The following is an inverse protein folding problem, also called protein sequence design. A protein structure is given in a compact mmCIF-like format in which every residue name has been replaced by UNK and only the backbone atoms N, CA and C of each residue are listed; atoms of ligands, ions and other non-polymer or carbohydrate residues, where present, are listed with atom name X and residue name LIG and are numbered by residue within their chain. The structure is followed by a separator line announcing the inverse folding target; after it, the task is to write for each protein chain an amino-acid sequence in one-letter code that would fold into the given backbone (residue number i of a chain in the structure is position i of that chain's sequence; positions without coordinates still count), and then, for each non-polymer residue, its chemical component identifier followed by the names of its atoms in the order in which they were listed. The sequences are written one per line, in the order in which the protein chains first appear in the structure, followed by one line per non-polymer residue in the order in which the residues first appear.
data_IF_458927159048
#
_entry.id   IF_458927159048
#
_cell.length_a   1.000
_cell.length_b   1.000
_cell.length_c   1.000
_cell.angle_alpha   90.00
_cell.angle_beta   90.00
_cell.angle_gamma   90.00
#
_symmetry.space_group_name_H-M   'P 1'
#
loop_
_entity.id
_entity.type
_entity.pdbx_description
1 polymer ?
#
# COMPACT_ATOMS: atom_id res chain seq x y z
N UNK A 1 59.70 -7.15 -57.64
CA UNK A 1 59.79 -8.84 -58.59
C UNK A 1 58.32 -9.26 -58.11
N UNK A 2 57.73 -9.97 -59.35
CA UNK A 2 56.57 -11.11 -59.22
C UNK A 2 55.61 -11.12 -58.20
N UNK A 3 54.01 -10.54 -58.23
CA UNK A 3 53.29 -11.00 -58.99
C UNK A 3 52.58 -12.30 -58.08
N UNK A 4 51.19 -12.09 -58.38
CA UNK A 4 50.19 -13.30 -57.47
C UNK A 4 48.88 -12.57 -57.89
N UNK A 5 48.08 -12.10 -58.17
CA UNK A 5 46.60 -12.29 -58.39
C UNK A 5 45.83 -13.99 -58.06
N UNK A 6 45.02 -14.14 -57.41
CA UNK A 6 43.93 -14.88 -57.68
C UNK A 6 43.14 -15.35 -56.87
N UNK A 7 41.76 -14.34 -57.30
CA UNK A 7 40.27 -14.74 -56.56
C UNK A 7 39.67 -15.88 -57.02
N UNK A 8 38.90 -16.15 -55.63
CA UNK A 8 37.40 -17.27 -55.49
C UNK A 8 36.85 -16.11 -54.64
N UNK A 9 35.60 -16.35 -54.50
CA UNK A 9 33.96 -16.34 -54.28
C UNK A 9 33.79 -17.56 -53.89
N UNK A 10 32.13 -17.55 -53.67
CA UNK A 10 31.30 -17.19 -52.30
C UNK A 10 31.23 -17.71 -51.49
N UNK A 11 30.09 -17.54 -50.33
CA UNK A 11 28.88 -18.41 -49.77
C UNK A 11 27.96 -17.32 -49.10
N UNK A 12 26.48 -18.00 -49.58
CA UNK A 12 25.95 -16.92 -49.24
C UNK A 12 25.17 -17.79 -48.36
N UNK A 13 24.89 -16.94 -46.73
CA UNK A 13 23.74 -17.26 -45.78
C UNK A 13 22.30 -16.82 -45.71
N UNK A 14 21.66 -17.48 -45.83
CA UNK A 14 20.30 -17.38 -46.08
C UNK A 14 19.72 -17.08 -44.56
N UNK A 15 18.76 -16.26 -43.89
CA UNK A 15 18.25 -16.13 -42.49
C UNK A 15 17.01 -16.64 -43.36
N UNK A 16 16.28 -17.56 -42.12
CA UNK A 16 14.99 -17.91 -42.34
C UNK A 16 13.95 -16.97 -41.19
N UNK A 17 13.09 -16.49 -42.17
CA UNK A 17 11.87 -16.43 -41.40
C UNK A 17 10.80 -16.87 -40.67
N UNK A 18 10.82 -16.97 -39.80
CA UNK A 18 9.09 -18.06 -38.92
C UNK A 18 8.40 -16.76 -38.54
N UNK A 19 7.26 -16.81 -38.85
CA UNK A 19 5.89 -15.95 -38.39
C UNK A 19 5.54 -16.90 -37.37
N UNK A 20 4.97 -15.83 -35.97
CA UNK A 20 4.09 -17.08 -35.25
C UNK A 20 2.67 -16.62 -35.24
N UNK A 21 1.63 -17.37 -35.64
CA UNK A 21 0.35 -17.04 -35.92
C UNK A 21 -0.39 -16.63 -34.30
N UNK A 22 -1.30 -16.17 -34.03
CA UNK A 22 -2.43 -15.33 -33.34
C UNK A 22 -3.44 -16.64 -33.25
N UNK A 23 -3.77 -17.12 -32.30
CA UNK A 23 -5.20 -17.73 -31.52
C UNK A 23 -5.57 -17.11 -30.69
N UNK A 24 -7.16 -16.89 -30.94
CA UNK A 24 -8.31 -16.02 -29.65
C UNK A 24 -8.98 -17.15 -29.15
N UNK A 25 -9.43 -17.01 -27.96
CA UNK A 25 -10.39 -17.40 -27.43
C UNK A 25 -10.73 -17.91 -25.86
N UNK A 26 -11.36 -17.46 -25.00
CA UNK A 26 -12.45 -17.33 -24.27
C UNK A 26 -12.32 -18.18 -22.76
N UNK A 27 -12.73 -17.45 -21.84
CA UNK A 27 -13.79 -17.87 -20.95
C UNK A 27 -13.22 -18.67 -19.21
N UNK A 28 -13.45 -17.52 -18.25
CA UNK A 28 -13.24 -18.13 -16.88
C UNK A 28 -14.49 -19.01 -16.80
N UNK A 29 -14.27 -20.16 -15.82
CA UNK A 29 -15.11 -20.48 -14.52
C UNK A 29 -14.32 -20.48 -13.44
N UNK A 30 -14.46 -19.97 -12.31
CA UNK A 30 -14.37 -20.19 -11.03
C UNK A 30 -14.87 -21.65 -10.73
N UNK A 31 -13.72 -21.96 -10.20
CA UNK A 31 -13.76 -23.89 -9.23
C UNK A 31 -12.92 -23.51 -7.83
N UNK A 32 -13.96 -23.43 -6.78
CA UNK A 32 -13.07 -23.68 -5.60
C UNK A 32 -13.29 -25.70 -6.10
N UNK A 33 -12.10 -25.92 -5.29
CA UNK A 33 -11.25 -27.42 -5.59
C UNK A 33 -10.36 -27.53 -4.41
N UNK A 34 -10.98 -28.26 -3.09
CA UNK A 34 -10.01 -28.96 -2.42
C UNK A 34 -9.16 -29.61 -2.99
N UNK A 35 -8.35 -29.58 -2.35
CA UNK A 35 -6.80 -30.42 -2.38
C UNK A 35 -6.30 -31.03 -1.35
N UNK A 36 -7.13 -31.86 -0.88
CA UNK A 36 -6.21 -33.01 -0.17
C UNK A 36 -4.77 -33.31 -0.39
N UNK A 37 -4.02 -32.89 -0.18
CA UNK A 37 -2.25 -33.31 -0.17
C UNK A 37 -2.24 -34.11 0.80
N UNK A 38 -2.15 -35.77 0.74
CA UNK A 38 -1.20 -36.37 1.57
C UNK A 38 0.08 -36.80 0.92
N UNK A 39 1.37 -36.31 1.26
CA UNK A 39 2.57 -36.39 0.66
C UNK A 39 3.61 -36.41 1.83
N UNK A 40 4.08 -37.26 2.45
CA UNK A 40 5.27 -37.52 3.67
C UNK A 40 6.47 -36.75 3.08
N UNK A 41 6.70 -35.60 3.97
CA UNK A 41 8.18 -34.87 3.30
C UNK A 41 8.24 -33.80 4.62
N UNK A 42 9.25 -34.13 5.60
CA UNK A 42 9.20 -33.78 6.85
C UNK A 42 9.90 -31.97 6.64
N UNK A 43 8.98 -30.78 7.04
CA UNK A 43 9.17 -29.92 7.29
C UNK A 43 8.31 -29.40 8.53
N UNK A 44 9.16 -29.23 10.18
CA UNK A 44 8.15 -29.25 10.86
C UNK A 44 8.52 -27.57 11.18
N UNK A 45 7.48 -26.79 10.57
CA UNK A 45 7.25 -25.60 11.26
C UNK A 45 6.38 -25.54 12.96
N UNK A 46 7.21 -24.98 13.45
CA UNK A 46 5.98 -25.31 14.73
C UNK A 46 4.33 -24.55 14.84
N UNK A 47 3.77 -25.34 15.01
CA UNK A 47 2.20 -24.82 14.64
C UNK A 47 2.14 -22.98 15.49
N UNK A 48 1.44 -22.63 14.76
CA UNK A 48 1.36 -21.29 15.26
C UNK A 48 -0.08 -21.60 15.94
N UNK A 49 0.22 -21.65 17.74
CA UNK A 49 -1.04 -21.29 18.88
C UNK A 49 -2.16 -20.36 17.76
N UNK A 50 -3.36 -21.30 18.37
CA UNK A 50 -4.65 -21.21 18.11
C UNK A 50 -5.00 -19.48 18.63
N UNK A 51 -5.35 -18.78 18.26
CA UNK A 51 -5.82 -17.87 19.00
C UNK A 51 -7.18 -17.76 19.41
N UNK A 52 -8.00 -17.65 20.46
CA UNK A 52 -9.21 -17.44 21.03
C UNK A 52 -9.65 -16.44 20.46
N UNK A 53 -11.09 -16.40 19.49
CA UNK A 53 -11.67 -14.98 19.24
C UNK A 53 -12.38 -14.02 19.83
N UNK A 54 -11.63 -13.37 20.49
CA UNK A 54 -11.86 -12.23 21.38
C UNK A 54 -11.47 -10.71 20.76
N UNK A 55 -12.80 -10.40 20.10
CA UNK A 55 -13.09 -9.14 19.37
C UNK A 55 -13.55 -9.01 18.11
N UNK A 56 -15.04 -8.40 18.12
CA UNK A 56 -15.31 -8.34 17.03
C UNK A 56 -14.82 -7.01 16.32
N UNK A 57 -13.31 -7.02 15.14
CA UNK A 57 -13.54 -5.86 14.70
C UNK A 57 -14.18 -5.72 13.53
N UNK A 58 -14.97 -4.55 12.81
CA UNK A 58 -15.06 -3.87 11.69
C UNK A 58 -13.82 -3.78 11.01
N UNK A 59 -13.76 -4.70 9.55
CA UNK A 59 -12.55 -4.36 8.74
C UNK A 59 -11.50 -3.95 8.97
N UNK A 60 -10.46 -5.07 8.96
CA UNK A 60 -9.43 -5.17 8.71
C UNK A 60 -8.44 -5.71 9.93
N UNK A 61 -7.70 -7.27 9.72
CA UNK A 61 -6.71 -7.55 11.55
C UNK A 61 -5.69 -6.75 10.72
N UNK A 62 -4.81 -5.89 11.32
CA UNK A 62 -3.36 -5.51 11.12
C UNK A 62 -3.15 -6.19 12.84
N UNK A 63 -1.98 -7.21 13.06
CA UNK A 63 -1.37 -7.89 14.30
C UNK A 63 -2.97 -7.92 15.22
N UNK A 64 -2.38 -8.77 16.21
CA UNK A 64 -3.18 -9.78 17.07
C UNK A 64 -4.14 -8.81 18.24
N UNK A 65 -3.36 -7.63 17.97
CA UNK A 65 -3.43 -6.28 19.69
C UNK A 65 -3.78 -5.33 18.74
N UNK A 66 -3.27 -5.02 17.72
CA UNK A 66 -3.53 -3.73 17.07
C UNK A 66 -4.87 -3.23 16.26
N UNK A 67 -5.36 -1.76 16.88
CA UNK A 67 -6.34 -1.32 16.34
C UNK A 67 -6.04 -0.41 15.15
N UNK A 68 -7.24 -0.04 14.36
CA UNK A 68 -6.88 0.60 13.41
C UNK A 68 -8.50 1.20 13.65
N UNK A 69 -8.32 2.32 13.85
CA UNK A 69 -10.04 3.58 13.31
C UNK A 69 -9.26 4.88 12.40
N UNK A 70 -10.27 4.87 11.43
CA UNK A 70 -10.04 5.78 10.12
C UNK A 70 -11.28 6.81 10.74
N UNK A 71 -11.19 7.78 10.43
CA UNK A 71 -11.96 8.95 10.31
C UNK A 71 -11.29 10.04 9.09
N UNK A 72 -12.77 10.82 8.95
CA UNK A 72 -12.75 12.28 7.80
C UNK A 72 -13.77 13.38 8.40
N UNK A 73 -13.30 14.18 7.90
CA UNK A 73 -14.38 14.94 7.76
C UNK A 73 -15.57 14.63 6.64
N UNK A 74 -16.96 14.84 6.87
CA UNK A 74 -18.17 15.15 6.01
C UNK A 74 -18.13 13.90 5.80
N UNK A 75 -18.76 13.81 4.34
CA UNK A 75 -19.81 12.42 4.21
C UNK A 75 -18.91 11.20 3.31
N UNK A 76 -18.71 10.51 3.74
CA UNK A 76 -18.59 9.07 2.55
C UNK A 76 -18.79 9.43 1.20
N UNK A 77 -17.37 9.55 0.18
CA UNK A 77 -18.04 9.59 -1.25
C UNK A 77 -17.00 7.84 -1.06
N UNK A 78 -16.54 7.73 -2.82
CA UNK A 78 -15.98 6.08 -3.00
C UNK A 78 -14.66 6.50 -2.54
N UNK A 79 -14.36 5.56 -1.79
CA UNK A 79 -12.64 5.50 -1.79
C UNK A 79 -11.71 4.08 -1.80
N UNK A 80 -10.40 4.45 -2.45
CA UNK A 80 -9.47 3.42 -2.50
C UNK A 80 -8.74 3.42 -1.72
N UNK A 81 -8.03 2.52 -1.33
CA UNK A 81 -6.80 2.26 -0.35
C UNK A 81 -5.49 3.27 -0.38
N UNK A 82 -5.13 3.93 0.38
CA UNK A 82 -3.68 5.18 -0.23
C UNK A 82 -2.88 4.21 -0.95
N UNK A 83 -2.11 4.80 -2.13
CA UNK A 83 -0.89 4.81 -2.37
C UNK A 83 -0.23 5.66 -1.99
N UNK A 84 0.80 5.06 -1.73
CA UNK A 84 2.56 6.10 -1.51
C UNK A 84 2.51 6.60 -3.06
N UNK A 85 3.15 8.02 -2.95
CA UNK A 85 3.73 8.74 -4.13
C UNK A 85 4.78 8.31 -4.21
N UNK A 86 5.72 7.95 -2.91
CA UNK A 86 7.19 7.30 -3.53
C UNK A 86 6.87 5.78 -3.55
N UNK A 87 7.78 5.09 -4.65
CA UNK A 87 7.52 3.82 -5.18
C UNK A 87 8.61 2.93 -4.37
N UNK A 88 9.51 3.44 -3.46
CA UNK A 88 10.52 2.88 -2.60
C UNK A 88 9.56 2.95 -1.62
N UNK A 89 8.93 3.35 -0.47
CA UNK A 89 8.16 3.34 0.65
C UNK A 89 7.20 2.03 0.26
N UNK A 90 7.54 1.21 1.21
CA UNK A 90 7.26 -0.57 1.59
C UNK A 90 6.55 -0.37 3.67
N UNK A 91 5.60 -0.71 3.37
CA UNK A 91 4.57 -0.72 4.76
C UNK A 91 5.32 -2.01 5.51
N UNK A 92 5.53 -1.59 6.86
CA UNK A 92 5.85 -2.79 7.80
C UNK A 92 5.57 -4.37 7.43
N UNK A 93 6.14 -5.03 7.19
CA UNK A 93 5.59 -6.78 6.92
C UNK A 93 5.77 -6.95 8.34
N UNK A 94 6.22 -6.85 9.26
CA UNK A 94 6.29 -7.74 10.86
C UNK A 94 6.49 -6.57 11.81
N UNK A 95 6.16 -7.11 12.70
CA UNK A 95 6.67 -6.69 14.13
C UNK A 95 6.53 -7.03 15.51
N UNK A 96 6.86 -6.30 16.74
CA UNK A 96 7.14 -7.36 17.57
C UNK A 96 5.69 -6.61 18.32
N UNK A 97 5.05 -7.85 18.83
CA UNK A 97 3.97 -6.97 20.33
C UNK A 97 4.08 -7.77 21.44
N UNK A 98 3.81 -6.77 22.58
CA UNK A 98 3.77 -7.83 23.73
C UNK A 98 2.74 -8.92 23.60
N UNK A 99 3.12 -9.87 24.45
CA UNK A 99 2.05 -11.23 24.51
C UNK A 99 2.01 -11.78 25.88
N UNK A 100 3.28 -12.13 26.52
CA UNK A 100 3.31 -12.75 27.74
C UNK A 100 4.21 -12.37 28.91
N UNK A 101 3.80 -12.45 29.93
CA UNK A 101 4.25 -11.96 31.72
C UNK A 101 5.57 -13.37 31.43
N UNK A 102 7.33 -13.51 32.13
CA UNK A 102 7.39 -14.05 32.32
C UNK A 102 7.06 -15.77 32.70
N UNK A 103 6.33 -15.87 33.26
CA UNK A 103 5.53 -16.77 34.10
C UNK A 103 4.72 -17.73 32.57
N UNK A 104 3.90 -16.94 32.15
CA UNK A 104 3.23 -17.27 30.98
C UNK A 104 4.10 -18.00 29.53
N UNK A 105 5.26 -17.41 29.51
CA UNK A 105 5.96 -17.58 28.49
C UNK A 105 6.53 -18.74 28.69
N UNK A 106 6.97 -19.10 30.24
CA UNK A 106 7.88 -20.40 30.76
C UNK A 106 6.79 -21.27 30.39
N UNK A 107 5.36 -21.20 30.47
CA UNK A 107 4.17 -22.09 30.61
C UNK A 107 4.06 -22.62 29.01
N UNK A 108 4.16 -21.09 28.23
CA UNK A 108 3.99 -21.45 27.02
C UNK A 108 5.20 -21.94 26.01
N UNK A 109 6.58 -21.86 26.51
CA UNK A 109 7.90 -22.51 25.94
C UNK A 109 7.38 -23.73 26.43
N UNK A 110 7.62 -24.59 27.64
CA UNK A 110 7.40 -25.89 27.99
C UNK A 110 6.28 -26.46 27.41
N UNK A 111 5.23 -26.13 27.08
CA UNK A 111 3.97 -26.86 26.57
C UNK A 111 4.70 -26.66 25.37
N UNK A 112 4.84 -25.76 24.15
CA UNK A 112 4.80 -25.88 23.06
C UNK A 112 6.05 -26.53 22.29
N UNK A 113 6.76 -26.85 23.13
CA UNK A 113 8.27 -27.35 22.82
C UNK A 113 8.49 -28.59 23.62
N UNK A 114 7.42 -29.25 24.31
CA UNK A 114 7.40 -30.85 24.74
C UNK A 114 7.83 -31.73 23.28
N UNK A 115 8.85 -32.33 24.17
CA UNK A 115 9.40 -33.16 23.27
C UNK A 115 9.82 -33.06 21.55
N UNK A 116 10.29 -31.68 21.62
CA UNK A 116 10.19 -31.13 19.97
C UNK A 116 11.87 -31.72 20.40
N UNK A 117 12.16 -32.12 18.56
CA UNK A 117 13.88 -32.28 18.65
C UNK A 117 14.76 -31.08 18.01
N UNK A 118 15.99 -30.56 17.40
CA UNK A 118 16.70 -29.72 17.04
C UNK A 118 16.26 -29.54 15.68
N UNK A 119 15.82 -28.27 15.51
CA UNK A 119 16.29 -26.78 16.08
C UNK A 119 15.77 -26.66 17.68
N UNK A 120 14.16 -26.98 17.50
CA UNK A 120 13.54 -26.52 18.58
C UNK A 120 13.65 -26.61 19.88
N UNK A 121 14.85 -27.60 19.81
CA UNK A 121 14.81 -28.19 21.46
C UNK A 121 16.15 -27.48 22.10
N UNK A 122 17.10 -26.91 21.11
CA UNK A 122 18.29 -26.08 21.47
C UNK A 122 17.23 -24.15 21.69
N UNK A 123 16.43 -24.23 21.13
CA UNK A 123 15.33 -22.89 21.46
C UNK A 123 14.96 -22.83 22.93
N UNK A 124 14.42 -23.79 22.94
CA UNK A 124 13.18 -23.61 24.30
C UNK A 124 14.44 -24.17 25.42
N UNK A 125 15.58 -24.62 25.39
CA UNK A 125 16.47 -24.90 26.37
C UNK A 125 17.45 -23.92 26.52
N UNK A 126 17.76 -22.79 25.58
CA UNK A 126 18.41 -21.41 25.42
C UNK A 126 17.04 -20.57 26.41
N UNK A 127 16.24 -20.54 26.13
CA UNK A 127 14.87 -19.89 27.25
C UNK A 127 14.97 -20.36 28.35
N UNK A 128 15.53 -21.42 28.60
CA UNK A 128 14.92 -21.96 30.26
C UNK A 128 16.49 -21.78 30.83
N UNK A 129 18.03 -21.47 29.76
CA UNK A 129 19.10 -20.99 30.52
C UNK A 129 18.96 -19.60 31.17
N UNK A 130 17.90 -18.69 30.50
CA UNK A 130 17.55 -17.56 30.60
C UNK A 130 16.30 -17.50 31.65
N UNK A 131 16.42 -18.27 32.19
CA UNK A 131 14.92 -18.41 33.19
C UNK A 131 13.86 -18.06 32.58
N UNK A 132 13.76 -17.68 31.63
CA UNK A 132 12.42 -17.04 30.98
C UNK A 132 12.22 -15.63 31.65
N UNK A 133 13.33 -14.98 31.99
CA UNK A 133 13.64 -13.75 32.97
C UNK A 133 12.39 -13.40 33.75
N UNK A 134 12.33 -14.37 34.45
CA UNK A 134 11.68 -14.83 36.22
C UNK A 134 12.02 -13.33 36.93
N UNK A 135 11.45 -13.27 37.48
CA UNK A 135 11.79 -11.77 38.70
C UNK A 135 11.83 -10.20 38.24
N UNK A 136 12.55 -10.43 36.79
CA UNK A 136 12.44 -9.16 35.88
C UNK A 136 11.60 -8.77 35.90
N UNK A 137 11.38 -7.44 35.43
CA UNK A 137 10.10 -6.07 35.14
C UNK A 137 10.16 -6.69 33.64
N UNK A 138 9.38 -6.68 32.88
CA UNK A 138 9.18 -6.48 31.33
C UNK A 138 8.40 -7.21 30.59
N UNK A 139 7.88 -7.82 29.69
CA UNK A 139 7.28 -8.72 29.06
C UNK A 139 7.77 -9.15 27.81
N UNK A 140 7.52 -10.24 27.12
CA UNK A 140 8.24 -11.21 26.10
C UNK A 140 6.79 -10.54 25.49
N UNK A 141 8.15 -10.19 24.39
CA UNK A 141 7.44 -10.17 22.92
C UNK A 141 7.17 -10.92 21.63
N UNK A 142 6.18 -11.15 21.08
CA UNK A 142 6.25 -12.34 19.87
C UNK A 142 5.98 -11.00 18.24
N UNK A 143 6.42 -11.80 17.65
CA UNK A 143 6.49 -11.38 16.09
C UNK A 143 4.91 -11.24 15.26
N UNK A 144 4.48 -10.34 14.90
CA UNK A 144 3.49 -10.31 14.46
C UNK A 144 3.84 -10.22 13.06
N UNK A 145 2.93 -10.70 12.19
CA UNK A 145 2.98 -10.37 10.47
C UNK A 145 1.75 -9.17 9.82
N UNK A 146 1.86 -8.96 8.99
CA UNK A 146 1.10 -7.71 8.49
C UNK A 146 -0.34 -8.80 7.80
N UNK A 147 -0.04 -9.71 7.30
CA UNK A 147 -1.13 -10.82 6.51
C UNK A 147 -1.03 -12.32 6.61
N UNK A 148 -0.60 -12.22 7.96
CA UNK A 148 -0.52 -13.93 8.87
C UNK A 148 0.19 -14.42 8.14
N UNK A 149 1.37 -14.01 7.10
CA UNK A 149 1.81 -15.36 6.54
C UNK A 149 3.31 -15.23 6.76
N UNK A 150 4.37 -15.45 7.41
CA UNK A 150 5.38 -15.49 6.89
C UNK A 150 5.94 -15.01 5.52
N UNK A 151 7.15 -13.63 5.80
CA UNK A 151 7.50 -13.12 4.41
C UNK A 151 8.98 -13.06 4.76
N UNK A 152 10.12 -13.49 3.74
CA UNK A 152 11.29 -13.38 4.12
C UNK A 152 11.50 -12.28 4.01
N UNK A 153 10.93 -10.97 4.05
CA UNK A 153 10.86 -9.60 3.97
C UNK A 153 10.99 -9.03 5.75
N UNK A 154 10.72 -10.12 6.38
CA UNK A 154 10.48 -10.41 7.88
C UNK A 154 12.10 -10.76 8.43
N UNK A 155 12.57 -9.44 8.78
CA UNK A 155 13.73 -10.53 9.52
C UNK A 155 14.32 -11.20 10.74
N UNK A 156 12.95 -11.69 10.90
CA UNK A 156 13.03 -12.70 12.11
C UNK A 156 13.27 -14.14 11.32
N UNK A 157 13.75 -14.69 12.35
CA UNK A 157 14.83 -16.26 12.75
C UNK A 157 14.06 -16.75 13.72
N UNK A 158 14.70 -17.98 13.83
CA UNK A 158 14.13 -19.05 14.81
C UNK A 158 14.41 -19.02 15.89
N UNK A 159 15.36 -17.86 16.33
CA UNK A 159 16.28 -17.21 17.60
C UNK A 159 15.77 -16.24 17.99
N UNK A 160 14.78 -15.27 17.23
CA UNK A 160 14.18 -14.06 17.87
C UNK A 160 12.52 -14.39 17.45
N UNK A 161 11.64 -15.32 17.25
CA UNK A 161 10.69 -15.11 17.26
C UNK A 161 9.75 -14.45 18.48
N UNK A 162 10.28 -14.69 19.75
CA UNK A 162 9.83 -13.74 20.89
C UNK A 162 11.35 -12.92 21.40
N UNK A 163 10.93 -11.87 21.59
CA UNK A 163 12.53 -10.86 22.15
C UNK A 163 11.97 -10.36 23.49
N UNK A 164 12.89 -9.99 24.48
CA UNK A 164 12.33 -9.61 25.99
C UNK A 164 12.62 -8.44 25.93
N UNK A 165 11.60 -7.72 26.55
CA UNK A 165 11.25 -6.25 26.39
C UNK A 165 10.82 -5.07 28.15
N UNK A 166 12.03 -4.76 28.13
CA UNK A 166 12.03 -4.63 29.99
C UNK A 166 11.43 -3.13 29.83
N UNK A 167 10.67 -2.45 30.87
CA UNK A 167 9.83 -1.44 30.70
C UNK A 167 10.57 0.20 29.97
N UNK A 168 12.16 -0.01 30.72
CA UNK A 168 12.87 1.03 29.94
C UNK A 168 14.08 0.42 29.49
N UNK A 169 14.47 0.96 28.01
CA UNK A 169 15.33 0.41 27.14
C UNK A 169 16.46 1.63 26.99
N UNK A 170 17.75 1.62 26.63
CA UNK A 170 17.96 2.58 26.32
C UNK A 170 17.60 3.07 24.58
N UNK A 171 17.35 2.22 24.07
CA UNK A 171 16.87 2.24 22.44
C UNK A 171 15.82 0.74 22.30
N UNK A 172 14.75 1.27 21.30
CA UNK A 172 14.51 -0.29 21.16
C UNK A 172 14.80 -1.34 20.07
N UNK A 173 14.81 -2.17 20.54
CA UNK A 173 15.06 -3.29 19.67
C UNK A 173 14.70 -3.24 18.30
N UNK A 174 15.27 -4.03 17.54
CA UNK A 174 14.84 -3.91 15.66
C UNK A 174 13.38 -4.58 16.10
N UNK A 175 12.82 -3.93 14.87
CA UNK A 175 11.30 -4.16 14.97
C UNK A 175 10.03 -3.91 16.03
N UNK A 176 10.71 -3.64 16.93
CA UNK A 176 9.72 -3.61 18.20
C UNK A 176 8.39 -2.76 17.84
N UNK A 177 7.38 -3.24 18.46
CA UNK A 177 6.36 -1.93 18.01
C UNK A 177 6.34 -0.61 18.98
N UNK A 178 6.92 0.43 17.95
CA UNK A 178 7.13 2.17 17.94
C UNK A 178 5.65 2.42 17.57
N UNK A 179 5.64 4.05 18.05
CA UNK A 179 4.64 4.98 17.37
C UNK A 179 4.94 5.08 16.01
N UNK A 180 6.23 4.86 15.37
CA UNK A 180 6.60 5.26 14.50
C UNK A 180 5.75 4.11 13.42
N UNK A 181 6.28 2.89 13.96
CA UNK A 181 5.57 1.70 13.07
C UNK A 181 3.80 1.38 12.98
N UNK A 182 3.54 1.89 14.11
CA UNK A 182 1.92 2.36 14.06
C UNK A 182 1.96 3.31 13.24
N UNK A 183 2.14 4.56 13.23
CA UNK A 183 2.03 5.54 11.94
C UNK A 183 1.72 4.86 10.52
N UNK A 184 3.03 4.08 10.59
CA UNK A 184 3.20 3.48 9.02
C UNK A 184 1.90 2.29 8.48
N UNK A 185 2.19 1.76 10.20
CA UNK A 185 0.36 0.48 9.68
C UNK A 185 -0.75 1.58 9.80
N UNK A 186 -0.91 3.00 10.10
CA UNK A 186 -2.06 3.98 10.33
C UNK A 186 -2.17 4.03 8.67
N UNK A 187 -1.14 4.54 8.21
CA UNK A 187 -0.67 5.25 6.46
C UNK A 187 -0.92 3.61 5.91
N UNK A 188 -0.58 2.84 5.98
CA UNK A 188 -0.84 1.72 5.05
C UNK A 188 -2.65 0.87 5.30
N UNK A 189 -3.02 1.88 6.07
CA UNK A 189 -4.56 1.11 6.12
C UNK A 189 -5.63 2.21 5.67
N UNK A 190 -4.65 3.47 5.35
CA UNK A 190 -5.48 4.57 5.05
C UNK A 190 -6.41 3.92 3.90
N UNK A 191 -7.87 4.74 4.26
CA UNK A 191 -8.36 5.16 2.60
C UNK A 191 -8.70 6.45 2.43
N UNK A 192 -8.12 7.00 0.88
CA UNK A 192 -8.71 7.72 0.55
C UNK A 192 -9.57 8.51 -0.55
N UNK A 193 -10.22 9.39 -0.08
CA UNK A 193 -11.51 9.81 -1.41
C UNK A 193 -10.90 9.38 -2.88
N UNK A 194 -11.86 9.10 -3.64
CA UNK A 194 -11.21 9.02 -5.16
C UNK A 194 -11.76 10.32 -5.45
N UNK A 195 -10.52 11.13 -6.62
CA UNK A 195 -11.50 12.11 -7.26
C UNK A 195 -12.49 12.63 -7.95
N UNK A 196 -13.56 13.15 -7.22
CA UNK A 196 -14.85 13.55 -8.25
C UNK A 196 -14.65 14.73 -9.18
N UNK A 197 -13.95 14.53 -9.95
CA UNK A 197 -13.99 14.94 -11.20
C UNK A 197 -15.16 14.88 -12.55
N UNK A 198 -15.81 16.42 -12.92
CA UNK A 198 -16.42 16.45 -13.79
C UNK A 198 -16.13 17.28 -15.02
N UNK A 199 -15.86 16.86 -16.25
CA UNK A 199 -15.20 17.61 -17.36
C UNK A 199 -16.46 17.93 -18.12
N UNK A 200 -16.49 19.48 -18.54
CA UNK A 200 -17.09 19.84 -19.75
C UNK A 200 -16.47 20.40 -21.01
N UNK A 201 -16.64 20.47 -21.96
CA UNK A 201 -18.26 18.93 -22.17
C UNK A 201 -17.71 17.51 -21.83
N UNK A 202 -19.21 17.23 -21.05
CA UNK A 202 -18.69 15.60 -20.55
C UNK A 202 -18.03 14.77 -21.64
N UNK A 203 -17.38 14.11 -20.69
CA UNK A 203 -16.70 12.90 -20.91
C UNK A 203 -16.97 12.01 -22.29
N UNK A 204 -18.17 11.78 -22.67
CA UNK A 204 -18.93 11.01 -23.94
C UNK A 204 -18.81 11.89 -25.11
N UNK A 205 -18.38 13.04 -24.97
CA UNK A 205 -18.56 14.40 -26.14
C UNK A 205 -17.83 15.43 -26.05
N UNK A 206 -16.51 15.22 -25.50
CA UNK A 206 -15.69 16.09 -25.72
C UNK A 206 -15.44 16.62 -27.48
N UNK A 207 -15.11 17.67 -27.40
CA UNK A 207 -15.10 18.15 -29.40
C UNK A 207 -13.24 18.58 -29.10
N UNK A 208 -13.38 18.40 -30.77
CA UNK A 208 -12.02 18.90 -30.85
C UNK A 208 -11.47 19.99 -30.93
N UNK A 209 -10.38 20.53 -30.85
CA UNK A 209 -9.90 22.34 -30.52
C UNK A 209 -11.01 23.09 -29.35
N UNK A 210 -11.39 22.10 -28.62
CA UNK A 210 -12.57 22.71 -27.60
C UNK A 210 -11.62 22.82 -26.37
N UNK A 211 -11.53 23.15 -25.53
CA UNK A 211 -11.15 23.56 -24.13
C UNK A 211 -11.98 22.58 -22.92
N UNK A 212 -11.28 21.67 -22.48
CA UNK A 212 -12.20 20.78 -21.74
C UNK A 212 -11.78 21.24 -19.94
N UNK A 213 -13.04 22.08 -19.38
CA UNK A 213 -12.59 22.34 -18.33
C UNK A 213 -13.02 21.00 -17.28
N UNK A 214 -12.54 21.42 -16.25
CA UNK A 214 -12.61 20.36 -15.14
C UNK A 214 -13.04 20.64 -14.00
N UNK A 215 -13.93 20.47 -13.49
CA UNK A 215 -14.69 20.74 -12.06
C UNK A 215 -14.38 19.72 -11.02
N UNK A 216 -14.22 20.01 -9.67
CA UNK A 216 -14.77 18.90 -8.84
C UNK A 216 -16.34 18.90 -8.11
N UNK A 217 -16.98 17.78 -8.19
CA UNK A 217 -18.00 17.57 -7.71
C UNK A 217 -18.49 17.79 -6.03
N UNK A 218 -17.44 17.79 -5.42
CA UNK A 218 -17.01 17.88 -3.64
C UNK A 218 -16.26 18.76 -3.49
N UNK A 219 -15.91 19.05 -2.56
CA UNK A 219 -14.45 19.74 -1.35
C UNK A 219 -14.72 18.24 -0.75
N UNK A 220 -12.90 18.51 -0.63
CA UNK A 220 -11.75 17.22 0.01
C UNK A 220 -11.55 17.59 1.29
N UNK A 221 -12.33 16.44 2.47
CA UNK A 221 -11.80 16.81 3.54
C UNK A 221 -10.74 15.83 3.98
N UNK A 222 -9.80 16.22 5.12
CA UNK A 222 -8.94 15.42 5.75
C UNK A 222 -9.20 14.38 6.13
N UNK A 223 -8.54 13.05 5.74
CA UNK A 223 -8.41 12.14 6.33
C UNK A 223 -7.60 12.13 7.64
N UNK A 224 -7.81 11.25 8.59
CA UNK A 224 -7.01 10.23 9.26
C UNK A 224 -7.09 8.96 9.75
N UNK A 225 -6.59 8.17 10.00
CA UNK A 225 -5.53 7.20 10.46
C UNK A 225 -5.54 6.67 11.60
N UNK A 226 -6.09 6.02 12.80
CA UNK A 226 -4.76 5.98 13.93
C UNK A 226 -4.70 4.36 14.39
N UNK A 227 -3.37 3.99 14.57
CA UNK A 227 -2.99 2.83 14.87
C UNK A 227 -3.07 2.93 16.13
N UNK A 228 -3.29 2.01 17.02
CA UNK A 228 -3.50 2.18 18.62
C UNK A 228 -3.15 0.55 18.90
N UNK A 229 -2.51 -0.01 20.20
CA UNK A 229 -2.50 -0.66 21.17
C UNK A 229 -2.86 0.12 22.53
N UNK A 230 -3.41 -1.11 23.08
CA UNK A 230 -3.44 -1.31 24.60
C UNK A 230 -3.73 -2.79 24.98
N UNK A 231 -2.75 -3.19 25.34
CA UNK A 231 -2.65 -4.76 25.55
C UNK A 231 -1.18 -4.97 26.53
N UNK A 232 -1.46 -5.62 27.63
CA UNK A 232 -0.59 -5.90 28.78
C UNK A 232 0.34 -4.97 29.60
N UNK A 233 -0.93 -3.59 29.63
CA UNK A 233 -0.02 -2.45 29.79
C UNK A 233 0.99 -1.40 29.61
N UNK A 234 0.73 -1.79 28.22
CA UNK A 234 1.49 -1.10 27.07
C UNK A 234 0.33 -0.46 26.23
N UNK A 235 0.59 0.51 26.48
CA UNK A 235 -0.61 2.11 25.77
C UNK A 235 0.21 2.65 24.62
N UNK A 236 0.09 2.66 23.03
CA UNK A 236 0.81 3.66 22.58
C UNK A 236 -0.22 3.91 21.48
N UNK A 237 -0.80 5.06 20.84
CA UNK A 237 -1.13 5.05 19.71
C UNK A 237 -0.30 6.53 18.96
N UNK A 238 -0.24 5.57 16.90
CA UNK A 238 -0.05 7.36 16.58
C UNK A 238 -1.00 7.23 15.54
N UNK A 239 -1.08 8.84 14.97
CA UNK A 239 -2.22 9.24 14.05
C UNK A 239 -1.42 9.08 12.41
N UNK A 240 -2.18 8.98 11.87
CA UNK A 240 -1.65 9.53 10.35
C UNK A 240 -2.64 10.29 10.11
N UNK A 241 -2.45 11.29 9.14
CA UNK A 241 -3.00 12.85 8.88
C UNK A 241 -3.14 12.73 7.24
N UNK A 242 -3.91 12.73 6.29
CA UNK A 242 -3.68 12.99 4.93
C UNK A 242 -4.12 14.09 4.17
N UNK A 243 -3.49 15.05 4.77
CA UNK A 243 -4.40 16.36 3.89
C UNK A 243 -4.12 16.91 2.41
N UNK A 244 -5.39 16.94 1.54
CA UNK A 244 -5.03 17.06 0.27
C UNK A 244 -4.75 18.60 -0.48
N UNK A 245 -3.48 18.48 -1.43
CA UNK A 245 -2.60 19.73 -1.44
C UNK A 245 -2.61 19.46 -3.02
N UNK A 246 -3.32 18.91 -3.90
CA UNK A 246 -2.71 19.19 -5.50
C UNK A 246 -3.77 18.12 -5.97
N UNK A 247 -4.44 18.54 -7.32
CA UNK A 247 -5.00 18.00 -8.71
C UNK A 247 -4.30 18.09 -9.76
N UNK A 248 -4.21 16.72 -9.69
CA UNK A 248 -3.17 16.45 -11.47
C UNK A 248 -4.25 16.11 -12.82
N UNK A 249 -4.64 16.52 -13.52
CA UNK A 249 -5.04 15.85 -14.54
C UNK A 249 -4.60 15.54 -15.48
N UNK A 250 -5.04 14.63 -16.32
CA UNK A 250 -3.92 14.12 -17.97
C UNK A 250 -5.07 13.48 -18.61
N UNK A 251 -4.60 13.95 -19.94
CA UNK A 251 -5.28 13.82 -21.28
C UNK A 251 -5.91 12.54 -21.73
N UNK A 252 -4.46 11.47 -20.96
CA UNK A 252 -4.67 10.18 -21.92
C UNK A 252 -3.49 10.25 -23.10
N UNK A 253 -3.79 10.94 -24.21
CA UNK A 253 -3.02 11.15 -25.19
C UNK A 253 -2.08 12.02 -25.60
N UNK A 254 -1.04 12.00 -26.40
CA UNK A 254 -0.25 12.77 -27.22
C UNK A 254 -0.99 14.00 -27.90
N UNK A 255 -1.83 13.48 -28.63
CA UNK A 255 -2.69 14.79 -29.33
C UNK A 255 -3.46 15.46 -28.43
N UNK A 256 -3.39 15.85 -27.19
CA UNK A 256 -4.02 17.04 -26.07
C UNK A 256 -2.85 17.94 -25.73
N UNK A 257 -2.96 19.25 -25.65
CA UNK A 257 -2.64 20.17 -25.67
C UNK A 257 -2.80 21.45 -24.19
N UNK A 258 -2.56 21.38 -23.10
CA UNK A 258 -1.16 20.65 -22.80
C UNK A 258 -1.91 19.26 -22.70
N UNK A 259 -0.96 17.90 -21.98
CA UNK A 259 -0.99 16.76 -21.89
C UNK A 259 -1.60 17.14 -20.35
N UNK A 260 -1.52 17.78 -19.45
CA UNK A 260 -1.66 17.45 -18.33
C UNK A 260 -1.84 18.78 -17.66
N UNK A 261 -2.62 19.21 -16.48
CA UNK A 261 -2.82 20.56 -15.63
C UNK A 261 -2.95 19.66 -14.62
N UNK A 262 -2.89 21.13 -13.71
CA UNK A 262 -2.21 20.82 -11.80
C UNK A 262 -2.61 22.24 -11.70
N UNK A 263 -3.13 21.73 -10.52
CA UNK A 263 -4.06 23.09 -9.69
C UNK A 263 -3.95 22.73 -7.99
N UNK A 264 -3.86 23.48 -7.70
CA UNK A 264 -3.72 24.05 -5.64
C UNK A 264 -5.22 23.42 -5.14
N UNK A 265 -4.58 22.95 -4.37
CA UNK A 265 -5.99 22.29 -3.55
C UNK A 265 -5.94 23.80 -1.97
N UNK A 266 -6.48 24.39 -1.60
CA UNK A 266 -6.85 25.81 -1.14
C UNK A 266 -7.76 25.27 0.52
N UNK A 267 -7.91 25.47 1.85
CA UNK A 267 -8.76 25.51 2.59
C UNK A 267 -9.91 26.30 2.70
N UNK A 268 -11.32 26.03 2.53
CA UNK A 268 -12.23 26.97 2.36
C UNK A 268 -13.20 26.67 3.39
N UNK A 269 -13.30 27.29 4.47
CA UNK A 269 -15.05 26.70 5.42
C UNK A 269 -14.26 25.04 5.84
N UNK A 270 -13.56 25.19 5.88
CA UNK A 270 -13.17 23.24 6.86
C UNK A 270 -12.80 22.59 6.03
N UNK A 271 -13.06 22.24 4.73
CA UNK A 271 -12.83 21.51 3.71
C UNK A 271 -11.29 22.16 2.80
N UNK A 272 -11.25 21.34 1.90
CA UNK A 272 -10.50 21.57 0.69
C UNK A 272 -10.98 21.88 -0.67
N UNK A 273 -10.62 22.88 -1.62
CA UNK A 273 -11.24 23.20 -2.60
C UNK A 273 -9.97 23.74 -4.08
N UNK A 274 -10.73 23.42 -5.18
CA UNK A 274 -9.39 23.79 -6.53
C UNK A 274 -9.62 24.98 -5.88
N UNK A 275 -7.96 25.99 -5.98
CA UNK A 275 -7.97 27.13 -6.54
C UNK A 275 -8.08 27.08 -7.89
N UNK A 276 -8.68 27.61 -8.62
CA UNK A 276 -8.34 27.69 -10.30
C UNK A 276 -8.61 29.43 -10.61
N UNK A 277 -8.27 30.42 -9.29
CA UNK A 277 -7.82 31.49 -9.87
C UNK A 277 -6.49 31.72 -10.75
N UNK A 278 -5.62 31.08 -10.86
CA UNK A 278 -4.39 31.21 -11.46
C UNK A 278 -4.52 30.28 -12.78
N UNK A 279 -5.49 29.07 -12.31
CA UNK A 279 -4.91 27.85 -13.33
C UNK A 279 -5.92 28.09 -14.25
N UNK A 280 -5.63 28.76 -15.33
CA UNK A 280 -6.17 29.02 -17.01
C UNK A 280 -5.90 27.44 -17.80
N UNK A 281 -5.20 26.43 -17.03
CA UNK A 281 -4.98 25.55 -17.88
C UNK A 281 -6.57 24.66 -18.20
N UNK A 282 -6.40 24.66 -19.32
CA UNK A 282 -7.38 23.72 -20.01
C UNK A 282 -6.83 22.50 -21.15
N UNK A 283 -7.32 21.42 -20.99
CA UNK A 283 -6.65 20.80 -21.88
C UNK A 283 -7.26 20.27 -23.04
N UNK A 284 -6.59 20.84 -24.14
CA UNK A 284 -7.67 20.76 -25.29
C UNK A 284 -6.71 19.89 -25.94
N UNK A 285 -7.96 18.72 -26.85
CA UNK A 285 -7.74 17.72 -27.42
C UNK A 285 -7.44 17.85 -29.29
N UNK A 286 -6.54 17.76 -29.89
CA UNK A 286 -6.49 18.31 -30.68
C UNK A 286 -7.05 17.32 -32.21
N UNK A 287 -7.24 15.76 -31.85
CA UNK A 287 -7.49 14.62 -32.68
C UNK A 287 -8.94 14.24 -32.05
N UNK A 288 -9.92 13.66 -32.90
CA UNK A 288 -10.63 12.64 -32.96
C UNK A 288 -10.52 11.21 -31.79
N UNK A 289 -11.18 10.71 -30.97
CA UNK A 289 -10.57 9.26 -30.46
C UNK A 289 -11.54 8.51 -31.56
N UNK A 290 -11.91 8.52 -32.30
CA UNK A 290 -11.91 7.66 -33.64
C UNK A 290 -13.59 6.89 -33.02
N UNK A 291 -12.95 5.43 -33.28
CA UNK A 291 -14.24 4.58 -32.72
C UNK A 291 -13.68 4.17 -31.16
N UNK A 292 -12.65 4.71 -31.10
CA UNK A 292 -11.92 4.21 -29.65
C UNK A 292 -12.45 5.45 -28.91
N UNK A 293 -11.29 5.31 -27.58
CA UNK A 293 -11.29 6.67 -26.69
C UNK A 293 -10.14 6.80 -25.83
N UNK A 294 -9.91 7.94 -25.51
CA UNK A 294 -8.73 7.99 -24.10
C UNK A 294 -8.68 8.19 -22.83
N UNK A 295 -7.96 6.92 -22.00
CA UNK A 295 -7.75 7.05 -20.73
C UNK A 295 -7.43 8.41 -19.78
N UNK A 296 -8.74 9.47 -19.85
CA UNK A 296 -8.29 10.46 -18.84
C UNK A 296 -8.37 10.08 -17.60
N UNK A 297 -6.98 10.83 -16.68
CA UNK A 297 -6.61 10.48 -15.34
C UNK A 297 -6.29 11.76 -14.28
N UNK A 298 -7.23 11.60 -13.02
CA UNK A 298 -7.00 12.48 -12.51
C UNK A 298 -6.46 12.28 -11.41
N UNK A 299 -5.93 12.52 -10.43
CA UNK A 299 -4.80 12.07 -9.48
C UNK A 299 -5.16 13.28 -8.28
N UNK A 300 -5.39 13.50 -6.70
CA UNK A 300 -5.21 14.48 -5.73
C UNK A 300 -4.13 13.63 -4.94
N UNK A 301 -2.82 14.21 -5.13
CA UNK A 301 -1.75 14.43 -4.35
C UNK A 301 -1.77 14.72 -2.71
N UNK A 302 -1.54 13.71 -1.94
CA UNK A 302 -2.18 14.81 0.14
C UNK A 302 -1.10 14.89 0.47
N UNK A 303 -0.70 15.28 1.17
CA UNK A 303 0.46 15.67 2.27
C UNK A 303 0.14 14.95 3.26
N UNK A 304 0.86 14.04 3.92
CA UNK A 304 1.21 13.02 4.65
C UNK A 304 1.78 13.52 6.01
N UNK A 305 1.01 13.63 7.03
CA UNK A 305 1.98 13.54 8.52
C UNK A 305 1.64 12.94 9.30
N UNK A 306 2.36 12.47 10.64
CA UNK A 306 1.95 11.82 11.70
C UNK A 306 2.25 12.51 13.48
N UNK A 307 1.34 12.09 14.09
CA UNK A 307 1.73 12.37 15.22
C UNK A 307 1.63 10.89 15.96
N UNK A 308 2.75 10.81 17.25
CA UNK A 308 2.50 9.90 18.22
C UNK A 308 1.58 9.73 19.14
N UNK A 309 0.23 9.95 19.09
CA UNK A 309 -0.32 10.16 19.81
C UNK A 309 -1.76 9.58 19.08
N UNK A 310 -3.52 9.57 19.67
CA UNK A 310 -4.56 9.23 18.61
C UNK A 310 -5.15 10.40 18.80
N UNK A 311 -4.55 11.69 18.61
CA UNK A 311 -4.82 12.99 18.36
C UNK A 311 -3.69 13.65 16.90
N UNK A 312 -5.03 13.57 15.73
CA UNK A 312 -4.37 13.71 14.62
C UNK A 312 -4.16 15.83 14.28
N UNK A 313 -3.97 16.04 15.66
CA UNK A 313 -3.70 17.75 15.40
C UNK A 313 -2.54 17.92 16.45
N UNK A 314 -2.35 16.73 17.02
CA UNK A 314 -0.98 16.61 17.48
C UNK A 314 0.14 17.29 17.04
N UNK A 315 1.08 17.35 17.64
CA UNK A 315 2.57 17.64 17.40
C UNK A 315 2.99 16.24 16.41
N UNK A 316 3.46 17.18 15.25
CA UNK A 316 3.98 16.45 13.54
C UNK A 316 5.21 15.88 14.35
N UNK A 317 5.89 14.23 13.83
CA UNK A 317 6.82 13.58 14.17
C UNK A 317 7.60 13.61 12.60
N UNK A 318 8.79 12.98 13.24
CA UNK A 318 9.55 13.10 11.73
C UNK A 318 10.79 11.79 12.03
N UNK A 319 10.85 10.67 11.17
CA UNK A 319 10.56 10.83 9.86
C UNK A 319 9.40 11.35 9.41
N UNK A 320 8.78 12.13 8.17
CA UNK A 320 7.18 12.20 7.33
C UNK A 320 7.70 11.02 6.55
N UNK A 321 6.15 10.55 6.65
CA UNK A 321 5.37 9.55 5.67
C UNK A 321 5.25 10.25 4.48
N UNK A 322 5.55 9.42 3.35
CA UNK A 322 5.49 9.83 2.31
C UNK A 322 4.19 10.25 2.04
N UNK A 323 4.04 11.61 0.77
CA UNK A 323 2.97 11.61 0.62
C UNK A 323 1.62 10.88 -0.40
N UNK A 324 0.81 10.64 -0.07
CA UNK A 324 -0.37 9.72 -0.30
C UNK A 324 -0.83 10.16 -1.80
N UNK A 325 -1.30 9.37 -2.71
CA UNK A 325 -2.17 8.97 -3.95
C UNK A 325 -3.66 8.84 -4.28
N UNK A 326 -4.19 9.54 -4.38
CA UNK A 326 -5.97 9.05 -4.65
C UNK A 326 -6.06 9.34 -6.24
N UNK A 327 -6.10 8.43 -7.39
CA UNK A 327 -6.44 8.28 -8.97
C UNK A 327 -7.98 7.62 -9.25
N UNK A 328 -8.23 8.64 -10.06
CA UNK A 328 -9.48 8.27 -11.03
C UNK A 328 -9.25 8.08 -12.27
N UNK A 329 -9.89 7.66 -12.95
CA UNK A 329 -9.42 7.28 -14.44
C UNK A 329 -11.11 6.78 -14.60
N UNK A 330 -11.34 7.36 -16.05
CA UNK A 330 -12.32 7.00 -16.95
C UNK A 330 -11.82 7.70 -18.51
N UNK A 331 -12.61 6.91 -19.71
CA UNK A 331 -12.17 7.00 -20.72
C UNK A 331 -13.40 8.14 -21.28
N UNK A 332 -12.73 8.71 -22.57
CA UNK A 332 -13.16 9.87 -22.57
C UNK A 332 -13.06 9.56 -24.16
N UNK A 333 -14.51 10.16 -24.76
CA UNK A 333 -14.58 10.32 -26.16
C UNK A 333 -14.10 11.48 -26.70
N UNK A 334 -13.53 12.01 -27.71
CA UNK A 334 -13.57 13.26 -28.74
C UNK A 334 -14.07 13.08 -30.14
N UNK A 335 -15.26 14.03 -29.99
CA UNK A 335 -15.60 14.39 -31.39
C UNK A 335 -15.40 14.93 -32.21
N UNK A 336 -15.06 15.40 -33.88
CA UNK A 336 -15.10 16.45 -34.27
C UNK A 336 -16.05 17.09 -34.76
N UNK A 337 -16.06 18.47 -34.64
CA UNK A 337 -17.36 19.29 -35.17
C UNK A 337 -17.56 18.88 -36.97
N UNK A 338 -18.21 18.46 -37.71
CA UNK A 338 -18.53 18.09 -39.20
C UNK A 338 -18.86 19.87 -39.45
N UNK A 339 -18.87 20.58 -39.87
CA UNK A 339 -19.78 21.81 -40.42
C UNK A 339 -20.49 21.29 -41.39
N UNK A 340 -21.99 20.78 -41.61
CA UNK A 340 -22.03 20.67 -42.65
C UNK A 340 -22.70 22.21 -43.00
N UNK A 341 -21.66 22.40 -44.46
CA UNK A 341 -21.79 23.74 -45.24
C UNK A 341 -23.47 23.45 -45.95
N UNK A 342 -24.49 24.25 -45.83
CA UNK A 342 -25.98 23.88 -46.94
C UNK A 342 -25.43 24.83 -47.56
#
# INVERSE_FOLDING_TARGET
MRAGLMTVRPILRSAAVVSLVVALGTAVPAYAGDGSWNGSGGSSQPNQPKTDPGATSAHGTIGAHVVIDQKQTGSAGSSATATSSSTDWKPPVCWYEPMYTPKEYEDFIKSAYKGAGEPAASYAKKRADEDYHKGDKGLWWQVKFRNDNFTEACPVTTDNWEIWVPPAQPKPEPHQLTPEILSELAYNSTKLPTPPVELSPRADRLIVNLGTRVKLKSDFDRVWTTASINYKGVQMAATTVATPVALKVEAGTADADPQACSYDLVESKGSYVVDSTDAACNITYRRSSGTGTYPFKASITWKVTWTNSADPDGVPQQPALPDGLSTYEQNVTVKEIQAVNR
#
